data_IF_354977339416
#
_entry.id   IF_354977339416
#
_cell.length_a   1.000
_cell.length_b   1.000
_cell.length_c   1.000
_cell.angle_alpha   90.00
_cell.angle_beta   90.00
_cell.angle_gamma   90.00
#
_symmetry.space_group_name_H-M   'P 1'
#
loop_
_entity.id
_entity.type
_entity.pdbx_description
1 polymer ?
#
# COMPACT_ATOMS: atom_id res chain seq x y z
N UNK A 1 24.59 4.93 11.44
CA UNK A 1 23.71 4.07 11.69
C UNK A 1 23.39 2.82 10.50
N UNK A 2 23.58 2.01 10.84
CA UNK A 2 24.11 0.90 9.91
C UNK A 2 23.19 -0.31 9.94
N UNK A 3 22.09 -0.38 9.09
CA UNK A 3 21.79 -1.75 8.31
C UNK A 3 21.07 -1.51 6.88
N UNK A 4 22.10 -1.58 5.78
CA UNK A 4 21.70 -2.08 4.57
C UNK A 4 20.70 -3.13 4.17
N UNK A 5 19.49 -2.88 3.31
CA UNK A 5 18.63 -3.77 3.18
C UNK A 5 17.85 -4.04 1.90
N UNK A 6 19.49 -3.65 0.64
CA UNK A 6 18.56 -4.47 -0.95
C UNK A 6 18.64 -5.42 -1.22
N UNK A 7 16.86 -5.84 -0.24
CA UNK A 7 16.52 -7.55 -0.60
C UNK A 7 15.37 -6.76 -1.33
N UNK A 8 14.49 -7.67 -2.02
CA UNK A 8 13.85 -8.35 -2.90
C UNK A 8 13.35 -8.93 -1.94
N UNK A 9 12.45 -8.34 -0.79
CA UNK A 9 11.31 -8.87 -0.04
C UNK A 9 10.36 -9.21 -0.57
N UNK A 10 10.05 -10.17 -0.65
CA UNK A 10 8.68 -11.34 -1.36
C UNK A 10 7.86 -10.90 0.12
N UNK A 11 7.24 -9.92 0.43
CA UNK A 11 6.40 -9.68 1.10
C UNK A 11 5.29 -10.92 1.44
N UNK A 12 5.55 -11.57 2.49
CA UNK A 12 4.11 -12.06 2.36
C UNK A 12 2.89 -11.62 1.79
N UNK A 13 2.03 -12.69 1.87
CA UNK A 13 0.58 -12.06 1.67
C UNK A 13 -0.20 -11.61 3.10
N UNK A 14 0.28 -12.09 4.17
CA UNK A 14 -0.09 -11.07 5.18
C UNK A 14 0.33 -9.57 5.46
N UNK A 15 1.83 -9.80 5.00
CA UNK A 15 2.72 -8.23 4.91
C UNK A 15 1.98 -7.29 4.19
N UNK A 16 1.60 -7.97 2.24
CA UNK A 16 0.96 -7.39 1.98
C UNK A 16 -0.32 -6.66 2.42
N UNK A 17 -1.39 -7.26 2.52
CA UNK A 17 -3.11 -6.88 3.02
C UNK A 17 -2.76 -6.12 4.26
N UNK A 18 -2.06 -6.29 5.38
CA UNK A 18 -1.25 -5.21 6.68
C UNK A 18 -1.31 -3.68 5.88
N UNK A 19 -0.40 -3.73 4.76
CA UNK A 19 -0.18 -2.53 4.13
C UNK A 19 -0.99 -2.01 3.10
N UNK A 20 -1.91 -2.59 2.59
CA UNK A 20 -3.23 -2.11 1.54
C UNK A 20 -4.00 -1.95 3.25
N UNK A 21 -4.59 -2.50 4.31
CA UNK A 21 -5.22 -2.32 4.85
C UNK A 21 -5.04 -0.91 5.42
N UNK A 22 -4.04 -0.47 6.06
CA UNK A 22 -3.46 0.57 6.15
C UNK A 22 -3.28 1.79 5.51
N UNK A 23 -3.14 1.99 4.68
CA UNK A 23 -3.31 2.63 3.28
C UNK A 23 -4.55 2.96 2.75
N UNK A 24 -5.57 2.20 2.94
CA UNK A 24 -6.75 2.25 2.77
C UNK A 24 -7.18 2.92 3.69
N UNK A 25 -6.79 2.99 5.22
CA UNK A 25 -7.58 3.66 6.55
C UNK A 25 -6.87 4.93 6.58
N UNK A 26 -5.78 5.46 6.06
CA UNK A 26 -5.26 6.65 6.21
C UNK A 26 -5.82 7.40 5.23
N UNK A 27 -6.24 6.83 3.69
CA UNK A 27 -6.87 7.33 2.48
C UNK A 27 -8.62 7.73 3.02
N UNK A 28 -9.13 6.37 3.78
CA UNK A 28 -10.22 7.24 4.44
C UNK A 28 -10.59 8.14 5.17
N UNK A 29 -9.41 8.09 6.03
CA UNK A 29 -8.99 9.22 7.53
C UNK A 29 -8.99 10.78 6.60
N UNK A 30 -8.53 10.77 5.55
CA UNK A 30 -7.78 12.05 4.75
C UNK A 30 -9.22 12.39 4.40
N UNK A 31 -9.78 11.65 3.62
CA UNK A 31 -11.28 11.64 2.89
C UNK A 31 -12.04 12.63 3.99
N UNK A 32 -11.96 12.38 5.15
CA UNK A 32 -13.27 12.46 6.48
C UNK A 32 -14.19 11.14 6.77
N UNK A 33 -14.01 10.04 6.26
CA UNK A 33 -14.21 8.93 6.73
C UNK A 33 -15.82 8.88 6.22
N UNK A 34 -16.12 8.99 4.91
CA UNK A 34 -17.02 8.31 4.40
C UNK A 34 -17.53 7.12 4.48
N UNK A 35 -18.79 7.21 4.97
CA UNK A 35 -19.46 5.70 4.90
C UNK A 35 -19.66 5.47 3.78
N UNK A 36 -19.62 3.89 3.60
CA UNK A 36 -19.31 3.30 2.27
C UNK A 36 -18.89 3.30 1.60
N UNK A 37 -17.56 4.47 1.63
CA UNK A 37 -16.55 4.17 0.79
C UNK A 37 -15.13 3.50 1.11
N UNK A 38 -15.06 2.44 1.93
CA UNK A 38 -14.00 1.81 2.54
C UNK A 38 -13.38 0.88 1.39
N UNK A 39 -14.20 0.33 0.75
CA UNK A 39 -14.09 -0.77 -0.39
C UNK A 39 -13.05 0.00 -1.61
N UNK A 40 -13.15 1.19 -2.02
CA UNK A 40 -13.06 2.00 -3.03
C UNK A 40 -11.63 2.53 -2.40
N UNK A 41 -11.45 2.89 -1.37
CA UNK A 41 -9.96 3.19 -0.61
C UNK A 41 -9.31 1.82 -0.42
N UNK A 42 -9.77 0.94 -0.12
CA UNK A 42 -9.11 -0.47 -0.21
C UNK A 42 -7.94 -0.96 -1.62
N UNK A 43 -9.33 -0.78 -2.36
CA UNK A 43 -8.61 -0.87 -3.99
C UNK A 43 -8.13 0.26 -4.46
N UNK A 44 -7.38 1.08 -4.39
CA UNK A 44 -6.92 2.05 -4.75
C UNK A 44 -5.49 1.86 -4.12
N UNK A 45 -5.95 1.68 -2.21
CA UNK A 45 -4.49 0.97 -2.26
C UNK A 45 -3.63 -0.34 -2.53
N UNK A 46 -4.17 -0.99 -2.78
CA UNK A 46 -3.71 -2.47 -3.61
C UNK A 46 -3.72 -2.16 -4.87
N UNK A 47 -4.01 -1.09 -5.96
CA UNK A 47 -3.42 -0.98 -6.78
C UNK A 47 -1.62 -0.13 -7.09
N UNK A 48 -1.96 0.56 -5.50
CA UNK A 48 -0.87 1.67 -5.32
C UNK A 48 0.57 0.52 -5.12
N UNK A 49 0.08 -0.64 -4.20
CA UNK A 49 1.25 -1.32 -3.90
C UNK A 49 1.63 -2.24 -4.49
N UNK A 50 0.58 -2.63 -5.96
CA UNK A 50 0.74 -3.81 -7.00
C UNK A 50 1.89 -2.61 -8.01
N UNK A 51 1.47 -1.59 -8.44
CA UNK A 51 2.06 -0.76 -9.54
C UNK A 51 3.40 -0.03 -8.77
N UNK A 52 3.80 0.28 -7.42
CA UNK A 52 5.01 0.34 -6.94
C UNK A 52 5.89 -0.23 -7.26
N UNK A 53 5.66 -1.66 -7.59
CA UNK A 53 6.54 -2.54 -7.93
C UNK A 53 7.04 -2.31 -9.85
N UNK A 54 6.78 -1.47 -10.38
CA UNK A 54 6.87 -1.06 -11.91
C UNK A 54 7.19 -0.16 -12.38
N UNK A 55 7.28 1.03 -10.79
CA UNK A 55 7.64 2.30 -11.40
C UNK A 55 8.97 2.80 -10.94
N UNK A 56 9.87 2.22 -10.79
CA UNK A 56 11.41 2.33 -10.53
C UNK A 56 12.44 2.14 -11.96
N UNK A 57 11.46 2.20 -13.23
CA UNK A 57 12.85 1.69 -14.11
C UNK A 57 12.02 2.58 -15.45
N UNK A 58 11.71 4.08 -14.75
CA UNK A 58 11.23 4.61 -16.05
C UNK A 58 11.87 5.74 -16.51
N UNK A 59 12.55 6.39 -16.71
CA UNK A 59 13.58 7.30 -17.71
C UNK A 59 13.19 8.62 -16.69
#
# INVERSE_FOLDING_TARGET
MKKNNEESVKMSPQQLEEQIRLAAYYRWIERGCPAGEGVEDWLEAEAGLTSQSEELEGA
#
